data_IF_430927915803
#
_entry.id   IF_430927915803
#
_cell.length_a   1.000
_cell.length_b   1.000
_cell.length_c   1.000
_cell.angle_alpha   90.00
_cell.angle_beta   90.00
_cell.angle_gamma   90.00
#
_symmetry.space_group_name_H-M   'P 1'
#
loop_
_entity.id
_entity.type
_entity.pdbx_description
1 polymer ?
#
# COMPACT_ATOMS: atom_id res chain seq x y z
N UNK A 1 -6.72 27.40 -22.65
CA UNK A 1 -7.80 27.27 -21.57
C UNK A 1 -7.52 26.94 -20.13
N UNK A 2 -7.36 27.91 -19.30
CA UNK A 2 -7.44 28.23 -18.10
C UNK A 2 -7.73 27.06 -17.08
N UNK A 3 -7.46 25.42 -17.02
CA UNK A 3 -7.65 24.62 -16.09
C UNK A 3 -6.79 25.15 -14.59
N UNK A 4 -7.51 25.84 -13.63
CA UNK A 4 -6.92 25.68 -12.36
C UNK A 4 -7.16 24.41 -11.99
N UNK A 5 -6.32 23.22 -12.43
CA UNK A 5 -6.37 22.15 -11.55
C UNK A 5 -5.62 21.86 -10.92
N UNK A 6 -5.95 22.81 -9.54
CA UNK A 6 -4.84 22.95 -8.31
C UNK A 6 -5.83 21.64 -7.40
N UNK A 7 -6.77 20.87 -7.41
CA UNK A 7 -7.72 20.54 -6.50
C UNK A 7 -8.72 19.35 -6.45
N UNK A 8 -8.00 18.46 -6.79
CA UNK A 8 -8.47 17.05 -6.65
C UNK A 8 -9.08 16.37 -5.21
N UNK A 9 -8.43 17.05 -4.48
CA UNK A 9 -9.49 16.98 -2.88
C UNK A 9 -10.67 18.00 -3.32
N UNK A 10 -10.53 18.92 -3.89
CA UNK A 10 -11.77 20.00 -3.78
C UNK A 10 -12.93 19.57 -4.28
N UNK A 11 -13.01 18.45 -5.13
CA UNK A 11 -13.91 17.80 -5.81
C UNK A 11 -14.10 16.40 -4.72
N UNK A 12 -13.44 16.29 -3.92
CA UNK A 12 -13.77 15.17 -2.79
C UNK A 12 -14.56 15.87 -1.44
N UNK A 13 -14.23 17.15 -1.39
CA UNK A 13 -14.74 17.99 0.33
C UNK A 13 -16.07 18.21 -0.06
N UNK A 14 -16.77 18.23 -1.42
CA UNK A 14 -18.33 17.78 -1.00
C UNK A 14 -18.84 16.47 -0.47
N UNK A 15 -18.27 15.67 -1.01
CA UNK A 15 -18.84 14.50 -0.72
C UNK A 15 -18.20 13.73 0.90
N UNK A 16 -16.92 14.36 1.81
CA UNK A 16 -16.78 14.11 2.82
C UNK A 16 -15.69 15.27 3.63
N UNK A 17 -16.17 15.75 3.60
CA UNK A 17 -15.72 17.52 4.60
C UNK A 17 -14.64 16.94 5.79
N UNK A 18 -15.43 16.35 6.55
CA UNK A 18 -14.81 16.27 7.64
C UNK A 18 -12.68 15.09 7.75
N UNK A 19 -13.29 13.97 6.77
CA UNK A 19 -11.72 13.56 6.37
C UNK A 19 -11.22 14.48 5.25
N UNK A 20 -11.07 15.41 4.95
CA UNK A 20 -10.70 16.09 3.77
C UNK A 20 -10.16 17.46 4.72
N UNK A 21 -10.90 17.72 5.54
CA UNK A 21 -10.38 19.03 6.61
C UNK A 21 -9.75 18.39 7.47
N UNK A 22 -9.56 17.46 8.14
CA UNK A 22 -8.20 16.60 8.48
C UNK A 22 -7.72 16.60 8.14
N UNK A 23 -7.39 16.15 6.21
CA UNK A 23 -6.31 15.95 5.84
C UNK A 23 -5.52 17.58 5.67
N UNK A 24 -6.21 18.55 5.45
CA UNK A 24 -5.72 19.46 5.42
C UNK A 24 -4.83 20.23 6.14
N UNK A 25 -5.22 19.76 7.56
CA UNK A 25 -4.46 20.52 8.71
C UNK A 25 -3.31 19.69 9.22
N UNK A 26 -2.90 18.36 8.36
CA UNK A 26 -1.28 17.74 8.37
C UNK A 26 -0.22 18.55 7.78
N UNK A 27 0.76 18.68 8.33
CA UNK A 27 1.73 19.41 8.11
C UNK A 27 2.33 18.73 6.84
N UNK A 28 2.30 16.99 6.88
CA UNK A 28 2.90 16.42 5.65
C UNK A 28 1.94 16.42 4.18
N UNK A 29 0.73 16.90 4.60
CA UNK A 29 0.03 16.99 3.31
C UNK A 29 0.54 18.97 2.69
N UNK A 30 0.58 19.59 3.52
CA UNK A 30 0.85 21.08 3.25
C UNK A 30 2.41 21.19 2.52
N UNK A 31 3.34 20.39 3.09
CA UNK A 31 4.45 20.08 2.64
C UNK A 31 4.74 19.61 1.50
N UNK A 32 3.86 18.34 1.24
CA UNK A 32 3.70 17.50 -0.25
C UNK A 32 3.24 18.85 -0.95
N UNK A 33 2.06 19.46 -0.84
CA UNK A 33 1.43 20.39 -1.94
C UNK A 33 2.43 21.62 -2.29
N UNK A 34 2.58 22.04 -1.26
CA UNK A 34 3.81 23.18 -1.23
C UNK A 34 4.80 22.66 -2.95
N UNK A 35 5.30 21.86 -1.99
CA UNK A 35 6.52 21.03 -2.80
C UNK A 35 6.47 20.22 -4.13
N UNK A 36 5.20 19.91 -4.59
CA UNK A 36 5.01 19.78 -5.71
C UNK A 36 4.68 21.03 -6.26
N UNK A 37 3.97 22.28 -6.17
CA UNK A 37 3.50 23.11 -6.76
C UNK A 37 5.26 23.80 -7.17
N UNK A 38 6.31 23.94 -6.28
CA UNK A 38 7.33 24.43 -6.89
C UNK A 38 8.05 23.93 -7.68
N UNK A 39 8.13 22.06 -7.65
CA UNK A 39 8.66 21.23 -8.77
C UNK A 39 7.71 21.39 -9.70
N UNK A 40 6.63 21.33 -10.29
CA UNK A 40 6.03 22.00 -11.48
C UNK A 40 5.93 22.88 -11.76
N UNK A 41 6.22 24.43 -11.11
CA UNK A 41 6.49 25.63 -11.80
C UNK A 41 7.86 25.79 -12.28
N UNK A 42 9.03 24.97 -11.71
CA UNK A 42 10.56 24.86 -12.06
C UNK A 42 10.46 24.28 -13.41
N UNK A 43 9.88 22.89 -13.45
CA UNK A 43 9.38 21.85 -14.78
C UNK A 43 8.72 22.32 -15.98
N UNK A 44 7.68 23.70 -15.82
CA UNK A 44 7.22 24.35 -16.60
C UNK A 44 7.99 25.09 -17.22
N UNK A 45 8.94 26.10 -16.41
CA UNK A 45 9.89 27.00 -16.97
C UNK A 45 10.95 25.68 -17.92
N UNK A 46 11.71 24.44 -17.46
CA UNK A 46 12.93 24.09 -18.76
C UNK A 46 12.04 23.61 -19.25
N UNK A 47 11.02 23.28 -19.98
CA UNK A 47 10.28 22.80 -21.14
C UNK A 47 10.78 21.24 -20.91
N UNK A 48 9.45 20.46 -21.35
CA UNK A 48 9.16 19.17 -21.65
C UNK A 48 10.05 18.40 -22.93
N UNK A 49 11.51 18.06 -23.18
CA UNK A 49 12.11 17.27 -24.26
C UNK A 49 12.42 16.23 -23.43
N UNK A 50 11.69 15.35 -23.81
CA UNK A 50 12.33 13.71 -23.60
C UNK A 50 13.81 13.86 -23.49
N UNK A 51 14.16 13.81 -22.32
CA UNK A 51 15.72 13.12 -21.90
C UNK A 51 16.09 12.77 -20.84
N UNK A 52 16.81 11.83 -20.74
CA UNK A 52 16.73 10.37 -19.62
C UNK A 52 17.32 11.36 -18.29
N UNK A 53 18.08 12.25 -18.25
CA UNK A 53 18.47 12.83 -17.33
C UNK A 53 17.30 13.36 -16.19
N UNK A 54 16.29 13.65 -16.87
CA UNK A 54 14.59 13.70 -16.49
C UNK A 54 14.00 12.81 -15.66
N UNK A 55 14.79 11.69 -16.18
CA UNK A 55 13.83 10.28 -15.10
C UNK A 55 13.45 10.52 -14.18
N UNK A 56 14.08 10.70 -13.16
CA UNK A 56 13.66 11.05 -11.82
C UNK A 56 12.79 12.31 -11.89
N UNK A 57 12.33 13.03 -12.56
CA UNK A 57 10.96 14.17 -13.08
C UNK A 57 10.17 13.48 -12.93
N UNK A 58 10.13 12.67 -14.58
CA UNK A 58 8.72 12.24 -14.67
C UNK A 58 8.07 11.21 -13.61
N UNK A 59 9.48 10.23 -12.83
CA UNK A 59 8.84 9.56 -11.83
C UNK A 59 8.08 10.49 -11.01
N UNK A 60 8.53 11.61 -10.39
CA UNK A 60 8.22 12.67 -9.53
C UNK A 60 6.60 12.90 -9.83
N UNK A 61 5.98 13.17 -11.10
CA UNK A 61 4.80 13.54 -11.85
C UNK A 61 4.05 12.16 -11.41
N UNK A 62 4.16 10.82 -11.41
CA UNK A 62 3.30 9.43 -11.08
C UNK A 62 3.33 9.27 -9.53
N UNK A 63 4.16 9.57 -8.94
CA UNK A 63 4.07 10.08 -7.23
C UNK A 63 3.05 10.89 -7.01
N UNK A 64 3.34 12.13 -7.58
CA UNK A 64 2.49 13.13 -6.88
C UNK A 64 0.82 12.98 -7.28
N UNK A 65 0.46 11.88 -8.13
CA UNK A 65 -0.79 11.29 -8.72
C UNK A 65 -1.52 10.37 -7.87
N UNK A 66 0.00 9.56 -7.67
CA UNK A 66 -0.34 8.35 -6.90
C UNK A 66 -0.34 8.79 -4.86
N UNK A 67 -0.26 9.49 -4.48
CA UNK A 67 -0.12 10.60 -3.16
C UNK A 67 -1.32 10.61 -3.46
N UNK A 68 -1.86 11.51 -4.02
CA UNK A 68 -3.20 12.26 -3.86
C UNK A 68 -4.19 10.86 -4.28
N UNK A 69 -4.28 10.52 -4.86
CA UNK A 69 -5.22 8.97 -5.05
C UNK A 69 -4.89 7.92 -3.65
N UNK A 70 -3.84 8.05 -2.92
CA UNK A 70 -3.70 7.30 -1.69
C UNK A 70 -4.42 8.29 -0.92
N UNK A 71 -4.08 9.77 -0.62
CA UNK A 71 -5.42 10.45 0.11
C UNK A 71 -6.52 10.76 -0.13
N UNK A 72 -7.15 10.64 -1.23
CA UNK A 72 -8.44 10.49 -1.74
C UNK A 72 -9.31 8.69 -1.27
N UNK A 73 -8.38 7.94 -2.05
CA UNK A 73 -8.91 6.69 -1.24
C UNK A 73 -8.77 6.66 0.32
N UNK A 74 -8.10 7.14 1.14
CA UNK A 74 -8.22 7.11 2.61
C UNK A 74 -9.79 7.66 3.20
N UNK A 75 -9.85 9.07 2.77
CA UNK A 75 -10.89 9.98 2.66
C UNK A 75 -12.37 9.26 2.44
N UNK A 76 -12.01 8.41 1.46
CA UNK A 76 -13.59 7.67 0.75
C UNK A 76 -13.91 6.39 2.04
N UNK A 77 -12.55 6.01 2.27
CA UNK A 77 -12.75 4.62 3.22
C UNK A 77 -13.23 5.05 4.54
N UNK A 78 -12.27 6.48 5.34
CA UNK A 78 -13.16 6.97 6.29
C UNK A 78 -14.29 7.55 6.44
N UNK A 79 -14.88 7.89 5.30
CA UNK A 79 -16.70 8.50 4.80
C UNK A 79 -17.76 7.10 4.89
N UNK A 80 -17.24 6.06 4.32
CA UNK A 80 -17.87 5.17 4.40
C UNK A 80 -18.03 4.17 5.44
N UNK A 81 -17.02 3.96 6.20
CA UNK A 81 -16.43 3.65 7.41
C UNK A 81 -17.79 4.25 8.43
N UNK A 82 -17.68 5.59 8.90
CA UNK A 82 -18.50 6.19 9.45
C UNK A 82 -20.04 6.24 9.08
N UNK A 83 -20.76 6.18 7.97
CA UNK A 83 -21.59 5.72 7.49
C UNK A 83 -22.01 4.36 7.53
N UNK A 84 -21.16 3.22 7.53
CA UNK A 84 -21.62 2.28 8.28
C UNK A 84 -22.20 1.83 9.41
N UNK A 85 -20.77 3.08 9.99
CA UNK A 85 -20.72 2.63 11.68
C UNK A 85 -21.94 3.24 12.22
N UNK A 86 -23.08 4.21 11.51
CA UNK A 86 -23.95 5.02 11.88
C UNK A 86 -25.59 3.92 11.33
N UNK A 87 -24.89 3.24 10.69
CA UNK A 87 -26.47 2.39 9.97
C UNK A 87 -26.52 1.34 10.00
N UNK A 88 -25.44 0.30 10.82
CA UNK A 88 -25.57 -0.79 10.51
C UNK A 88 -25.26 -1.33 12.74
N UNK A 89 -26.10 -2.39 12.63
CA UNK A 89 -25.77 -2.99 14.61
C UNK A 89 -24.37 -3.30 14.90
N UNK A 90 -23.74 -3.24 16.07
CA UNK A 90 -22.64 -4.06 16.60
C UNK A 90 -23.11 -5.23 16.18
N UNK A 91 -22.17 -6.53 16.15
CA UNK A 91 -22.48 -7.87 15.76
C UNK A 91 -23.12 -7.89 14.62
N UNK A 92 -23.00 -7.50 13.54
CA UNK A 92 -23.49 -7.67 12.17
C UNK A 92 -22.67 -8.08 11.38
N UNK A 93 -22.62 -8.47 10.00
CA UNK A 93 -21.91 -9.67 9.47
C UNK A 93 -20.83 -8.20 8.93
N UNK A 94 -19.32 -9.09 8.42
CA UNK A 94 -18.18 -8.15 8.45
C UNK A 94 -18.44 -6.80 7.07
N UNK A 95 -18.00 -6.10 7.23
CA UNK A 95 -18.46 -4.68 6.27
C UNK A 95 -17.53 -5.29 4.08
N UNK A 96 -17.12 -6.25 4.29
CA UNK A 96 -17.02 -7.20 3.19
C UNK A 96 -17.93 -7.49 2.51
N UNK A 97 -19.45 -7.29 3.03
CA UNK A 97 -20.93 -8.12 2.96
C UNK A 97 -21.09 -6.27 1.92
N UNK A 98 -20.32 -4.97 2.50
CA UNK A 98 -20.99 -4.15 1.81
C UNK A 98 -19.47 -3.34 1.20
N UNK A 99 -19.19 -3.61 0.13
CA UNK A 99 -18.06 -4.13 -0.72
C UNK A 99 -17.42 -2.35 -0.47
N UNK A 100 -17.97 -1.43 -0.23
CA UNK A 100 -17.05 0.42 -0.58
C UNK A 100 -16.11 0.61 0.73
N UNK A 101 -16.25 0.08 1.79
CA UNK A 101 -15.24 0.63 2.89
C UNK A 101 -13.87 -0.78 2.41
N UNK A 102 -14.09 -2.06 2.48
CA UNK A 102 -13.42 -2.78 1.95
C UNK A 102 -12.56 -2.55 0.76
N UNK A 103 -12.73 -2.25 -0.71
CA UNK A 103 -12.45 -1.83 -1.26
C UNK A 103 -12.04 -0.34 -1.29
N UNK A 104 -12.03 0.70 -1.04
CA UNK A 104 -10.88 1.92 -1.13
C UNK A 104 -10.07 1.69 0.25
N UNK A 105 -10.53 0.94 1.62
CA UNK A 105 -9.17 0.32 2.42
C UNK A 105 -7.92 -0.83 1.39
N UNK A 106 -8.50 -1.35 0.66
CA UNK A 106 -7.79 -2.25 -0.17
C UNK A 106 -7.04 -2.13 -1.15
N UNK A 107 -7.61 -0.81 -1.54
CA UNK A 107 -6.72 -0.04 -2.84
C UNK A 107 -6.10 0.62 -2.45
N UNK A 108 -5.83 1.55 -0.81
CA UNK A 108 -5.27 2.19 -0.68
C UNK A 108 -3.58 1.45 -0.19
N UNK A 109 -3.98 0.34 0.38
CA UNK A 109 -2.86 -0.84 0.73
C UNK A 109 -2.19 -1.13 -0.58
N UNK A 110 -2.41 -1.12 -1.96
CA UNK A 110 -2.30 -1.31 -2.86
C UNK A 110 -1.56 -0.35 -3.69
N UNK A 111 -1.58 1.00 -3.35
CA UNK A 111 -1.48 2.22 -3.95
C UNK A 111 0.15 2.40 -3.06
N UNK A 112 0.05 2.44 -1.90
CA UNK A 112 0.96 2.65 -0.54
C UNK A 112 1.89 1.65 -1.12
N UNK A 113 2.00 0.69 -1.40
CA UNK A 113 3.15 -0.15 -1.70
C UNK A 113 3.92 0.12 -2.95
N UNK A 114 3.04 0.09 -4.22
CA UNK A 114 3.36 0.39 -5.54
C UNK A 114 4.01 2.01 -5.31
N UNK A 115 3.34 2.95 -4.62
CA UNK A 115 4.24 4.18 -4.43
C UNK A 115 5.69 4.35 -3.64
N UNK A 116 6.07 3.18 -2.48
CA UNK A 116 6.98 3.40 -1.71
C UNK A 116 8.07 2.90 -3.00
N UNK A 117 7.58 1.26 -3.52
CA UNK A 117 8.59 1.11 -4.67
C UNK A 117 9.25 2.43 -5.43
N UNK A 118 7.89 3.15 -6.24
CA UNK A 118 8.03 4.56 -7.31
C UNK A 118 9.52 5.45 -6.69
N UNK A 119 8.78 5.46 -5.70
CA UNK A 119 9.73 6.54 -4.53
C UNK A 119 11.37 6.20 -4.57
N UNK A 120 11.22 5.28 -4.39
CA UNK A 120 12.68 4.45 -4.33
C UNK A 120 13.41 4.24 -5.74
N UNK A 121 12.45 3.99 -7.06
CA UNK A 121 12.99 4.27 -8.43
C UNK A 121 12.92 5.92 -8.60
N UNK A 122 12.44 6.54 -8.44
CA UNK A 122 12.80 7.93 -8.78
C UNK A 122 14.20 8.33 -7.94
N UNK A 123 14.11 7.89 -6.89
CA UNK A 123 15.79 8.53 -6.38
C UNK A 123 16.60 7.51 -7.08
N UNK A 124 16.50 6.24 -7.13
CA UNK A 124 17.26 5.15 -8.28
C UNK A 124 17.58 6.20 -9.38
N UNK A 125 16.72 6.63 -9.98
CA UNK A 125 16.64 7.16 -11.15
C UNK A 125 17.40 8.76 -11.43
N UNK A 126 18.02 9.44 -10.10
CA UNK A 126 18.32 10.55 -9.84
C UNK A 126 20.36 10.35 -9.97
N UNK A 127 20.52 9.30 -9.48
CA UNK A 127 22.01 8.71 -9.89
C UNK A 127 22.63 7.82 -10.76
N UNK A 128 21.39 7.04 -11.47
CA UNK A 128 21.61 6.29 -12.23
C UNK A 128 20.45 6.15 -13.38
N UNK A 129 20.88 6.85 -15.06
CA UNK A 129 19.44 6.56 -15.56
C UNK A 129 19.54 5.71 -16.11
N UNK A 130 18.48 4.77 -16.04
CA UNK A 130 18.02 3.62 -16.17
C UNK A 130 17.64 3.33 -17.05
N UNK A 131 18.17 2.04 -18.49
CA UNK A 131 17.77 1.71 -19.59
C UNK A 131 16.32 0.67 -19.38
N UNK A 132 14.61 1.23 -19.61
CA UNK A 132 13.78 0.57 -19.26
C UNK A 132 13.69 -0.84 -20.18
N UNK A 133 14.29 -1.06 -20.92
CA UNK A 133 14.58 -2.47 -21.98
C UNK A 133 15.56 -3.27 -21.12
N UNK A 134 15.86 -3.13 -19.85
CA UNK A 134 17.18 -3.79 -19.68
C UNK A 134 16.29 -4.46 -17.91
N UNK A 135 15.58 -5.52 -18.04
CA UNK A 135 14.66 -6.10 -17.41
C UNK A 135 15.35 -6.15 -15.56
N UNK A 136 17.14 -6.48 -15.42
CA UNK A 136 18.06 -6.53 -14.52
C UNK A 136 17.85 -5.40 -13.56
N UNK A 137 17.12 -3.84 -13.86
CA UNK A 137 17.25 -2.68 -13.90
C UNK A 137 16.09 -2.76 -12.94
N UNK A 138 14.68 -3.28 -12.99
CA UNK A 138 13.59 -3.02 -12.25
C UNK A 138 13.66 -3.77 -10.85
N UNK A 139 14.67 -2.86 -9.90
CA UNK A 139 14.43 -3.05 -8.51
C UNK A 139 13.28 -2.72 -7.82
N UNK A 140 12.82 -3.35 -6.44
CA UNK A 140 11.82 -3.11 -5.35
C UNK A 140 12.26 -1.85 -4.33
N UNK A 141 11.43 -1.64 -3.52
CA UNK A 141 12.51 -0.34 -2.24
C UNK A 141 13.78 -1.14 -1.67
N UNK A 142 13.14 -2.73 -1.13
CA UNK A 142 14.39 -2.73 -0.29
C UNK A 142 15.65 -2.99 -1.19
N UNK A 143 15.34 -3.53 -2.79
CA UNK A 143 17.00 -3.57 -3.62
C UNK A 143 17.38 -2.65 -3.91
N UNK A 144 16.59 -1.43 -3.94
CA UNK A 144 16.82 -0.05 -4.24
C UNK A 144 17.88 0.44 -3.22
N UNK A 145 17.09 0.16 -2.35
CA UNK A 145 18.04 0.83 -0.86
C UNK A 145 19.21 0.07 -0.31
N UNK A 146 18.99 -1.06 -0.50
CA UNK A 146 20.54 -2.10 -0.24
C UNK A 146 21.58 -1.27 -1.28
N UNK A 147 21.35 -0.84 -2.60
CA UNK A 147 22.51 -0.65 -3.63
C UNK A 147 22.69 1.04 -3.35
N UNK A 148 21.69 2.14 -3.14
CA UNK A 148 22.39 3.48 -2.27
C UNK A 148 23.01 3.39 -1.00
N UNK A 149 22.81 1.83 -0.24
CA UNK A 149 23.47 2.20 1.42
C UNK A 149 24.99 1.67 0.60
N UNK A 150 24.93 1.19 -0.01
CA UNK A 150 26.31 0.07 -0.17
C UNK A 150 26.73 0.20 -1.68
N UNK A 151 27.17 1.39 -2.27
CA UNK A 151 27.73 2.14 -3.43
C UNK A 151 28.50 1.57 -4.34
N UNK A 152 29.92 1.32 -3.13
CA UNK A 152 31.01 0.87 -3.23
C UNK A 152 30.75 -0.46 -3.98
N UNK A 153 30.36 -1.45 -2.63
CA UNK A 153 29.80 -2.79 -3.48
C UNK A 153 29.31 -3.16 -4.91
N UNK A 154 28.28 -1.89 -5.50
CA UNK A 154 27.95 -1.88 -6.38
C UNK A 154 28.28 -0.92 -7.37
N UNK A 155 29.52 -0.28 -7.54
CA UNK A 155 29.93 0.70 -8.77
C UNK A 155 29.83 1.76 -8.73
N UNK A 156 28.39 2.10 -7.78
CA UNK A 156 28.03 3.29 -8.03
C UNK A 156 28.43 4.42 -7.22
N UNK A 157 28.06 5.93 -8.11
CA UNK A 157 28.79 7.43 -7.39
C UNK A 157 27.99 8.10 -6.61
N UNK A 158 27.36 8.14 -5.57
CA UNK A 158 26.86 9.34 -4.98
C UNK A 158 27.49 10.73 -4.35
N UNK A 159 27.21 11.25 -5.14
CA UNK A 159 27.60 12.62 -4.93
C UNK A 159 26.68 13.63 -4.64
N UNK A 160 26.70 13.87 -3.45
CA UNK A 160 26.15 15.56 -2.76
C UNK A 160 24.67 15.14 -2.11
N UNK A 161 24.07 14.22 -1.94
CA UNK A 161 22.72 13.87 -1.49
C UNK A 161 22.50 13.18 -0.67
N UNK A 162 23.16 12.81 0.22
CA UNK A 162 22.83 12.15 1.86
C UNK A 162 21.35 11.71 1.88
N UNK A 163 21.04 13.05 1.77
CA UNK A 163 19.12 13.35 2.47
C UNK A 163 18.42 12.41 1.44
N UNK A 164 18.44 12.46 0.60
CA UNK A 164 17.47 11.00 -0.38
C UNK A 164 17.34 9.90 0.26
N UNK A 165 18.43 9.52 0.34
CA UNK A 165 18.66 8.31 1.47
C UNK A 165 17.74 8.32 2.95
N UNK A 166 18.08 9.64 3.61
CA UNK A 166 17.43 9.68 5.07
C UNK A 166 15.69 9.80 4.97
N UNK A 167 15.36 10.35 3.30
CA UNK A 167 13.78 10.49 3.18
C UNK A 167 13.24 9.01 3.33
N UNK A 168 13.90 8.10 2.15
CA UNK A 168 14.00 6.84 1.93
C UNK A 168 13.57 5.82 3.04
N UNK A 169 14.71 6.05 4.14
CA UNK A 169 14.55 5.53 5.58
C UNK A 169 13.39 5.96 6.49
N UNK A 170 12.87 6.60 5.50
CA UNK A 170 11.47 7.13 6.68
C UNK A 170 10.17 5.82 6.29
N UNK A 171 10.61 5.43 4.94
CA UNK A 171 9.26 4.24 4.83
C UNK A 171 9.91 2.89 5.07
N UNK A 172 10.87 3.12 5.68
CA UNK A 172 11.43 1.63 6.36
C UNK A 172 10.78 1.35 7.88
N UNK A 173 9.68 0.24 7.51
CA UNK A 173 9.23 0.48 9.01
C UNK A 173 8.31 -1.56 9.19
N UNK A 174 7.70 -1.22 10.36
CA UNK A 174 6.90 -2.03 10.40
C UNK A 174 5.66 -1.99 9.82
N UNK A 175 5.28 -0.29 9.90
CA UNK A 175 4.32 -0.31 8.96
C UNK A 175 3.79 -0.89 7.95
N UNK A 176 4.63 -0.48 6.93
CA UNK A 176 4.89 -0.31 6.26
C UNK A 176 5.14 -1.94 5.88
N UNK A 177 5.72 -3.10 6.12
CA UNK A 177 5.61 -4.59 6.30
C UNK A 177 4.34 -5.05 6.29
N UNK A 178 3.60 -4.39 7.49
CA UNK A 178 2.78 -4.79 7.64
C UNK A 178 1.38 -4.36 6.56
N UNK A 179 1.16 -3.33 5.41
CA UNK A 179 0.74 -3.16 4.87
C UNK A 179 0.80 -4.12 3.36
N UNK A 180 1.96 -4.69 3.47
CA UNK A 180 2.78 -5.37 2.43
C UNK A 180 2.20 -6.88 2.55
N UNK A 181 2.15 -7.32 3.81
CA UNK A 181 1.37 -8.54 4.42
C UNK A 181 -0.13 -8.34 3.73
N UNK A 182 -0.87 -7.22 4.28
CA UNK A 182 -1.87 -7.37 3.31
C UNK A 182 -2.88 -7.62 1.88
N UNK A 183 -1.51 -7.29 1.17
CA UNK A 183 -1.08 -7.36 -0.42
C UNK A 183 -1.42 -8.50 -0.60
N UNK A 184 -0.32 -9.48 -0.02
CA UNK A 184 -0.58 -10.81 -0.75
C UNK A 184 -1.44 -11.36 -0.79
N UNK A 185 -2.47 -11.17 0.46
CA UNK A 185 -3.29 -12.07 0.74
C UNK A 185 -4.92 -11.93 0.10
N UNK A 186 -4.89 -10.65 -0.40
CA UNK A 186 -5.79 -10.43 -1.84
C UNK A 186 -5.14 -10.67 -2.91
N UNK A 187 -4.05 -10.40 -3.50
CA UNK A 187 -3.31 -11.54 -4.70
C UNK A 187 -3.40 -12.82 -4.38
N UNK A 188 -3.74 -13.75 -3.70
CA UNK A 188 -4.25 -15.13 -3.06
C UNK A 188 -5.97 -15.15 -3.04
N UNK A 189 -6.29 -14.30 -3.87
CA UNK A 189 -8.01 -14.66 -3.67
C UNK A 189 -8.68 -14.58 -2.36
N UNK A 190 -8.21 -14.60 -1.67
CA UNK A 190 -8.52 -14.36 -0.14
C UNK A 190 -8.88 -13.22 0.34
N UNK A 191 -10.01 -13.00 -0.33
CA UNK A 191 -10.32 -11.37 0.13
C UNK A 191 -10.75 -10.99 1.90
N UNK A 192 -9.50 -10.27 2.17
CA UNK A 192 -9.77 -9.74 3.25
C UNK A 192 -11.03 -9.10 4.09
N UNK A 193 -11.51 -9.85 5.15
CA UNK A 193 -12.64 -8.79 5.47
C UNK A 193 -12.51 -8.15 6.37
N UNK A 194 -12.94 -7.26 6.38
CA UNK A 194 -12.62 -5.92 6.78
C UNK A 194 -14.04 -5.83 8.01
N UNK A 195 -13.77 -5.90 9.33
CA UNK A 195 -14.55 -5.64 10.47
C UNK A 195 -14.66 -4.00 10.96
N UNK A 196 -15.88 -3.58 11.21
CA UNK A 196 -16.10 -1.95 11.52
C UNK A 196 -15.47 -1.74 13.11
N UNK A 197 -16.65 -2.83 14.08
CA UNK A 197 -16.40 -2.27 15.31
C UNK A 197 -15.12 -3.15 15.58
N UNK A 198 -15.36 -4.47 15.84
CA UNK A 198 -14.10 -5.53 16.34
C UNK A 198 -14.85 -6.95 16.16
N UNK A 199 -13.52 -7.45 16.95
CA UNK A 199 -13.88 -9.15 16.36
C UNK A 199 -15.11 -9.58 16.97
N UNK A 200 -16.49 -9.92 17.11
CA UNK A 200 -17.59 -10.55 17.65
C UNK A 200 -18.07 -12.07 17.33
N UNK A 201 -18.71 -12.61 17.80
CA UNK A 201 -18.97 -14.35 18.10
C UNK A 201 -19.54 -14.74 16.55
N UNK A 202 -20.25 -13.90 15.85
CA UNK A 202 -20.61 -14.70 14.18
C UNK A 202 -18.96 -15.26 13.90
N UNK A 203 -17.73 -14.68 14.50
CA UNK A 203 -16.65 -15.56 13.65
C UNK A 203 -15.67 -16.92 14.12
N UNK A 204 -16.59 -17.42 14.49
CA UNK A 204 -16.48 -18.68 14.94
C UNK A 204 -17.33 -19.59 13.45
N UNK A 205 -18.05 -19.04 12.73
CA UNK A 205 -18.61 -19.52 11.63
C UNK A 205 -17.35 -19.84 10.78
N UNK A 206 -17.14 -21.44 10.03
CA UNK A 206 -15.92 -21.78 9.12
C UNK A 206 -16.10 -21.76 7.71
N UNK A 207 -15.18 -21.19 7.09
CA UNK A 207 -15.21 -20.63 5.97
C UNK A 207 -14.28 -22.24 5.59
N UNK A 208 -15.21 -22.95 4.15
CA UNK A 208 -14.23 -23.97 3.55
C UNK A 208 -13.75 -23.41 2.86
N UNK A 209 -12.01 -23.57 2.57
CA UNK A 209 -10.73 -23.24 2.05
C UNK A 209 -10.37 -24.61 1.21
N UNK A 210 -10.48 -24.95 -0.30
CA UNK A 210 -9.71 -26.28 -0.90
C UNK A 210 -9.12 -26.14 -0.81
N UNK A 211 -8.06 -27.35 -0.28
CA UNK A 211 -6.51 -27.47 -0.39
C UNK A 211 -6.35 -28.04 -1.56
N UNK A 212 -5.73 -27.33 -2.63
CA UNK A 212 -5.30 -27.47 -3.48
C UNK A 212 -3.32 -27.95 -4.41
N UNK A 213 -2.82 -27.55 -3.21
CA UNK A 213 -1.41 -28.10 -3.15
C UNK A 213 -1.26 -29.55 -1.99
N UNK A 214 -0.31 -30.61 -2.37
CA UNK A 214 0.07 -31.20 -1.39
C UNK A 214 0.85 -30.72 -0.57
N UNK A 215 1.69 -29.41 -0.20
CA UNK A 215 1.84 -29.03 0.92
C UNK A 215 0.65 -28.79 1.57
N UNK A 216 0.24 -28.30 1.29
CA UNK A 216 -1.41 -27.46 2.31
C UNK A 216 -2.02 -28.66 2.53
N UNK A 217 -2.14 -29.92 1.60
CA UNK A 217 -3.08 -31.06 1.88
C UNK A 217 -2.11 -31.71 3.23
N UNK A 218 -0.45 -31.99 2.82
CA UNK A 218 0.04 -32.44 4.08
C UNK A 218 -0.13 -31.63 5.43
N UNK A 219 -0.19 -30.57 6.12
CA UNK A 219 -0.09 -29.59 6.75
C UNK A 219 -1.23 -29.86 7.54
N UNK A 220 -2.73 -29.84 6.32
CA UNK A 220 -3.91 -30.45 7.20
C UNK A 220 -3.95 -31.88 7.79
N UNK A 221 -3.25 -32.66 6.75
CA UNK A 221 -2.96 -34.19 7.66
C UNK A 221 -2.12 -34.27 8.93
N UNK A 222 -1.19 -33.24 8.93
CA UNK A 222 -0.36 -33.25 9.67
C UNK A 222 -1.27 -32.31 11.40
N UNK A 223 -1.92 -31.69 11.37
CA UNK A 223 -2.84 -30.70 11.95
C UNK A 223 -4.03 -31.93 12.57
N UNK A 224 -3.83 -32.76 12.05
CA UNK A 224 -5.39 -34.09 12.06
C UNK A 224 -4.37 -34.59 12.60
N UNK A 225 -3.11 -35.11 12.66
CA UNK A 225 -2.54 -35.68 13.66
C UNK A 225 -2.36 -35.46 15.13
N UNK A 226 -2.34 -34.26 15.18
CA UNK A 226 -2.06 -33.38 16.19
C UNK A 226 -3.08 -33.64 17.45
N UNK A 227 -4.98 -33.43 16.37
CA UNK A 227 -6.08 -33.44 17.32
C UNK A 227 -6.65 -34.56 17.45
N UNK A 228 -5.96 -36.07 17.01
CA UNK A 228 -6.74 -36.59 17.27
C UNK A 228 -5.50 -38.15 16.85
N UNK A 229 -5.38 -38.85 17.88
CA UNK A 229 -4.54 -39.65 18.29
C UNK A 229 -4.87 -40.88 17.13
N UNK A 230 -5.81 -41.05 17.20
CA UNK A 230 -6.49 -42.49 16.33
C UNK A 230 -6.21 -42.49 14.75
N UNK A 231 -4.97 -43.41 13.91
CA UNK A 231 -4.93 -43.33 13.05
C UNK A 231 -6.27 -43.59 12.10
N UNK A 232 -7.25 -44.39 12.13
CA UNK A 232 -8.33 -44.41 11.64
C UNK A 232 -9.62 -43.71 11.16
N UNK A 233 -9.64 -43.26 12.79
CA UNK A 233 -10.92 -41.70 12.78
C UNK A 233 -10.04 -41.18 12.09
N UNK A 234 -8.87 -40.75 12.24
CA UNK A 234 -8.24 -39.49 10.99
C UNK A 234 -8.44 -39.61 9.99
N UNK A 235 -8.11 -40.83 9.50
CA UNK A 235 -8.24 -41.07 7.56
C UNK A 235 -10.03 -40.34 7.67
N UNK A 236 -11.02 -41.92 8.43
CA UNK A 236 -12.26 -40.87 8.19
C UNK A 236 -12.75 -39.68 8.35
N UNK A 237 -11.95 -38.93 9.30
CA UNK A 237 -12.22 -37.14 9.02
C UNK A 237 -12.05 -36.64 7.84
N UNK A 238 -10.80 -37.20 7.61
CA UNK A 238 -9.58 -36.47 6.06
C UNK A 238 -11.01 -36.76 4.81
N UNK A 239 -11.75 -38.06 4.92
CA UNK A 239 -12.66 -38.39 3.91
C UNK A 239 -13.93 -37.51 4.26
N UNK A 240 -14.12 -37.27 4.89
CA UNK A 240 -15.89 -36.63 5.27
C UNK A 240 -15.25 -35.25 5.22
N UNK A 241 -14.17 -34.49 4.75
CA UNK A 241 -13.63 -33.30 4.72
C UNK A 241 -13.55 -32.78 3.11
N UNK A 242 -13.82 -33.82 1.97
CA UNK A 242 -13.43 -34.08 0.65
C UNK A 242 -15.07 -33.64 0.66
N UNK A 243 -15.62 -32.38 -0.67
CA UNK A 243 -16.49 -32.12 -1.60
C UNK A 243 -16.01 -32.26 -3.05
N UNK A 244 -16.60 -33.51 -3.67
CA UNK A 244 -16.51 -33.40 -4.95
C UNK A 244 -14.77 -33.96 -5.27
N UNK A 245 -14.64 -35.33 -4.26
CA UNK A 245 -13.48 -35.85 -4.08
C UNK A 245 -11.97 -33.97 -3.82
N UNK A 246 -12.12 -32.98 -3.91
CA UNK A 246 -11.48 -32.35 -2.97
C UNK A 246 -11.44 -31.75 -2.08
N UNK A 247 -10.24 -32.06 -1.02
CA UNK A 247 -10.58 -32.26 0.59
C UNK A 247 -10.38 -30.55 0.84
N UNK A 248 -11.51 -30.14 2.10
CA UNK A 248 -11.57 -28.91 2.44
C UNK A 248 -10.54 -28.87 4.22
N UNK A 249 -10.40 -27.59 4.21
CA UNK A 249 -9.98 -27.60 5.43
C UNK A 249 -10.94 -26.39 5.79
N UNK A 250 -11.85 -26.68 7.04
CA UNK A 250 -12.24 -25.32 7.68
C UNK A 250 -11.37 -24.46 8.44
N UNK A 251 -11.80 -23.24 8.18
CA UNK A 251 -10.53 -22.18 8.60
C UNK A 251 -12.02 -21.27 9.60
N UNK A 252 -11.60 -20.87 10.82
CA UNK A 252 -12.17 -20.08 11.26
C UNK A 252 -12.23 -18.48 10.69
N UNK A 253 -13.21 -17.79 10.75
CA UNK A 253 -13.49 -16.66 9.79
C UNK A 253 -12.90 -16.05 10.39
N UNK A 254 -12.45 -15.64 12.20
CA UNK A 254 -11.53 -14.68 12.33
C UNK A 254 -9.92 -14.30 12.08
N UNK A 255 -9.90 -15.46 11.71
CA UNK A 255 -7.96 -15.83 11.33
C UNK A 255 -8.01 -14.75 9.50
N UNK A 256 -9.04 -14.58 9.22
CA UNK A 256 -9.09 -13.83 8.11
C UNK A 256 -9.81 -12.15 7.86
N UNK A 257 -10.26 -11.58 9.42
CA UNK A 257 -10.73 -10.91 9.48
C UNK A 257 -9.77 -10.16 10.55
N UNK A 258 -10.00 -8.54 9.37
CA UNK A 258 -8.92 -7.79 9.97
C UNK A 258 -10.09 -6.44 10.58
N UNK A 259 -8.84 -5.45 11.60
CA UNK A 259 -10.32 -4.49 12.36
C UNK A 259 -10.16 -3.34 11.56
N UNK A 260 -11.05 -2.64 10.98
CA UNK A 260 -10.71 -1.49 10.51
C UNK A 260 -10.09 -0.51 11.36
N UNK A 261 -9.92 -0.20 12.64
CA UNK A 261 -9.10 0.56 13.21
C UNK A 261 -7.83 0.39 13.39
N UNK A 262 -7.54 -1.04 13.00
CA UNK A 262 -5.94 -1.20 12.80
C UNK A 262 -5.80 -1.04 10.98
N UNK A 263 -5.91 -1.20 10.66
CA UNK A 263 -5.65 -0.79 8.72
C UNK A 263 -5.36 0.75 8.46
N UNK A 264 -6.79 1.48 9.11
CA UNK A 264 -6.97 2.53 9.33
C UNK A 264 -5.69 3.26 9.81
N UNK A 265 -4.81 2.80 10.90
CA UNK A 265 -3.92 3.57 11.33
C UNK A 265 -2.86 2.79 11.04
N UNK A 266 -2.38 1.79 9.95
CA UNK A 266 -1.37 1.64 9.42
C UNK A 266 -1.30 2.42 7.97
N UNK A 267 -2.64 2.56 7.28
CA UNK A 267 -2.99 3.28 6.02
C UNK A 267 -2.40 4.38 6.58
N UNK A 268 -2.69 5.23 7.49
CA UNK A 268 -2.77 6.95 7.75
C UNK A 268 -0.97 6.92 7.93
N UNK A 269 -0.36 5.93 9.08
CA UNK A 269 0.72 6.40 8.83
C UNK A 269 1.82 6.06 7.83
N UNK A 270 1.53 4.99 7.23
CA UNK A 270 2.53 4.95 5.65
C UNK A 270 2.02 5.65 4.56
N UNK A 271 0.86 6.42 4.75
CA UNK A 271 0.13 7.71 3.95
C UNK A 271 1.43 9.09 4.27
N UNK A 272 0.95 9.46 5.63
CA UNK A 272 1.97 10.15 6.28
C UNK A 272 3.22 10.55 5.84
N UNK A 273 3.68 9.52 6.22
CA UNK A 273 5.54 9.02 5.88
C UNK A 273 5.81 8.92 4.10
N UNK A 274 4.87 8.65 3.59
CA UNK A 274 5.01 8.90 2.62
C UNK A 274 4.68 9.96 1.42
N UNK A 275 4.02 11.17 2.27
CA UNK A 275 3.92 12.22 1.81
C UNK A 275 4.88 13.22 2.78
N UNK A 276 5.82 12.95 3.16
CA UNK A 276 6.66 13.50 4.38
C UNK A 276 7.92 13.15 2.93
N UNK A 277 8.51 11.95 2.80
CA UNK A 277 9.28 11.08 2.19
C UNK A 277 9.39 11.74 0.61
N UNK A 278 8.21 12.25 0.26
CA UNK A 278 8.30 11.87 -1.13
C UNK A 278 8.45 14.00 -1.32
N UNK A 279 7.95 14.85 -0.49
CA UNK A 279 7.88 16.23 -0.48
C UNK A 279 9.49 16.31 -0.02
N UNK A 280 10.18 15.63 0.87
CA UNK A 280 11.70 15.65 1.08
C UNK A 280 12.55 15.44 -0.36
N UNK A 281 12.40 14.27 -0.84
CA UNK A 281 12.70 13.72 -1.80
C UNK A 281 12.78 15.05 -3.17
N UNK A 282 11.76 15.32 -3.06
CA UNK A 282 10.87 16.59 -4.18
C UNK A 282 12.25 17.85 -3.80
N UNK A 283 12.67 18.14 -2.69
CA UNK A 283 13.24 19.38 -2.31
C UNK A 283 14.67 19.03 -2.46
N UNK A 284 14.83 17.82 -2.40
CA UNK A 284 16.54 17.04 -2.68
C UNK A 284 16.27 17.83 -4.53
N UNK A 285 15.59 16.96 -5.21
CA UNK A 285 15.13 17.19 -6.27
C UNK A 285 15.60 18.79 -7.13
N UNK A 286 14.81 19.07 -6.42
CA UNK A 286 14.54 20.83 -7.06
C UNK A 286 16.25 21.77 -7.03
N UNK A 287 16.80 20.92 -5.92
CA UNK A 287 18.59 21.48 -6.22
C UNK A 287 19.68 21.53 -7.12
N UNK A 288 18.54 20.31 -8.32
CA UNK A 288 19.81 20.13 -9.43
C UNK A 288 19.06 21.00 -10.70
N UNK A 289 20.72 21.28 -11.17
CA UNK A 289 20.63 22.17 -12.13
C UNK A 289 20.01 21.01 -13.43
N UNK A 290 19.13 21.17 -14.23
CA UNK A 290 18.92 23.23 -15.06
C UNK A 290 17.24 23.33 -13.98
N UNK A 291 16.98 22.86 -13.05
CA UNK A 291 15.94 23.09 -12.58
C UNK A 291 15.90 24.63 -11.66
N UNK A 292 17.59 24.90 -11.50
CA UNK A 292 17.40 25.94 -10.81
C UNK A 292 17.28 27.10 -11.71
N UNK A 293 16.88 27.11 -13.03
CA UNK A 293 17.35 28.44 -13.89
C UNK A 293 16.50 28.86 -13.84
#
# INVERSE_FOLDING_TARGET
MNSKEGDHLIVARDYFPNSVAWVNKREEWKAFVKTWERLEEQVKKVGFSFDPRFNSVFWAYSLANLCKEIVFGFCWAEAWADFYKNKITEGSMPSNAVMQVSFYAGNCITMIDSCRDKLALMVWAYFCPFNPNEKEEILIYEGVLERLLAPVKFGIKLEGHQEFIEYLEKIKGDDFKRIEKYRHLKVHRMEPQIEMYQTGPHQEIPYLVPLTTSESIQKFKDRLKEKYPDPDFRETVFERCKIEGVPFSTIPVKHQLWEYKTIRKHIEKCMLGLLEATAGCWNELLKRQPLLK
#
